data_IF_175311647778
#
_entry.id   IF_175311647778
#
_cell.length_a   1.000
_cell.length_b   1.000
_cell.length_c   1.000
_cell.angle_alpha   90.00
_cell.angle_beta   90.00
_cell.angle_gamma   90.00
#
_symmetry.space_group_name_H-M   'P 1'
#
loop_
_entity.id
_entity.type
_entity.pdbx_description
1 polymer ?
#
# COMPACT_ATOMS: atom_id res chain seq x y z
N UNK A 1 5.67 -4.80 17.42
CA UNK A 1 4.94 -3.33 17.67
C UNK A 1 3.30 -3.43 16.70
N UNK A 2 2.69 -3.29 17.33
CA UNK A 2 0.94 -3.13 16.73
C UNK A 2 1.06 -2.15 16.24
N UNK A 3 1.34 -2.25 14.84
CA UNK A 3 0.96 -1.07 14.11
C UNK A 3 -0.57 -0.26 13.66
N UNK A 4 -1.58 -1.10 14.28
CA UNK A 4 -3.24 -0.56 14.05
C UNK A 4 -3.64 0.55 15.12
N UNK A 5 -2.37 0.84 15.90
CA UNK A 5 -2.41 1.84 16.48
C UNK A 5 -2.07 3.18 16.00
N UNK A 6 -1.79 3.19 14.96
CA UNK A 6 -0.29 4.38 14.59
C UNK A 6 -1.25 4.77 13.04
N UNK A 7 -2.18 4.54 12.34
CA UNK A 7 -2.83 4.84 11.81
C UNK A 7 -4.29 4.86 11.66
N UNK A 8 -4.94 5.59 12.04
CA UNK A 8 -6.45 5.83 12.60
C UNK A 8 -7.20 5.63 11.15
N UNK A 9 -6.76 4.64 10.28
CA UNK A 9 -7.44 4.62 8.91
C UNK A 9 -9.05 4.12 9.20
N UNK A 10 -9.55 3.69 10.24
CA UNK A 10 -10.87 3.26 10.79
C UNK A 10 -11.81 4.38 10.67
N UNK A 11 -11.47 5.35 11.37
CA UNK A 11 -11.97 6.91 11.21
C UNK A 11 -12.33 7.27 9.85
N UNK A 12 -11.57 7.07 9.06
CA UNK A 12 -11.74 7.44 7.88
C UNK A 12 -12.52 6.76 6.53
N UNK A 13 -12.51 5.25 7.47
CA UNK A 13 -13.67 3.85 6.31
C UNK A 13 -14.35 3.93 6.98
N UNK A 14 -15.23 4.39 8.32
CA UNK A 14 -16.33 3.96 8.91
C UNK A 14 -17.93 5.12 8.30
N UNK A 15 -18.39 4.47 8.49
CA UNK A 15 -19.82 5.42 8.21
C UNK A 15 -20.00 6.34 9.53
N UNK A 16 -19.60 7.33 9.11
CA UNK A 16 -19.24 8.55 10.60
C UNK A 16 -20.35 9.34 9.99
N UNK A 17 -21.20 9.96 10.97
CA UNK A 17 -22.28 10.70 10.85
C UNK A 17 -21.71 12.38 10.11
N UNK A 18 -20.15 12.28 10.42
CA UNK A 18 -19.86 13.54 10.20
C UNK A 18 -19.35 14.20 8.70
N UNK A 19 -19.81 13.17 7.55
CA UNK A 19 -20.04 13.23 6.16
C UNK A 19 -21.10 14.16 5.87
N UNK A 20 -22.42 13.95 6.65
CA UNK A 20 -23.50 14.13 6.41
C UNK A 20 -23.53 16.12 7.32
N UNK A 21 -22.40 16.47 7.47
CA UNK A 21 -22.62 17.72 7.58
C UNK A 21 -22.45 18.60 6.22
N UNK A 22 -22.80 19.86 5.95
CA UNK A 22 -23.00 20.24 4.72
C UNK A 22 -21.75 21.08 4.19
N UNK A 23 -20.75 21.02 4.90
CA UNK A 23 -19.25 21.25 4.83
C UNK A 23 -18.35 20.20 4.06
N UNK A 24 -19.35 19.02 4.32
CA UNK A 24 -18.57 17.44 3.17
C UNK A 24 -19.43 17.10 2.67
N UNK A 25 -20.96 17.56 2.05
CA UNK A 25 -21.53 17.43 1.00
C UNK A 25 -20.95 16.98 -0.19
N UNK A 26 -19.73 17.27 -0.93
CA UNK A 26 -19.24 17.51 -2.05
C UNK A 26 -18.10 16.13 -1.98
N UNK A 27 -17.77 16.28 -1.16
CA UNK A 27 -16.93 15.06 -0.35
C UNK A 27 -17.38 13.37 -0.62
N UNK A 28 -16.95 12.38 -1.33
CA UNK A 28 -17.01 11.08 -1.05
C UNK A 28 -16.54 10.79 0.12
N UNK A 29 -16.48 10.08 0.78
CA UNK A 29 -15.95 8.90 2.12
C UNK A 29 -15.42 7.77 1.47
N UNK A 30 -14.10 7.79 1.79
CA UNK A 30 -12.94 7.07 1.31
C UNK A 30 -13.57 5.60 1.25
N UNK A 31 -14.49 5.00 2.11
CA UNK A 31 -15.10 3.61 1.94
C UNK A 31 -15.90 3.46 1.04
N UNK A 32 -16.84 4.87 0.80
CA UNK A 32 -18.06 4.18 -0.11
C UNK A 32 -17.25 4.57 -1.85
N UNK A 33 -16.27 4.83 -1.80
CA UNK A 33 -15.94 5.37 -2.88
C UNK A 33 -15.00 4.14 -3.98
N UNK A 34 -15.04 3.69 -5.22
CA UNK A 34 -14.56 2.29 -5.80
C UNK A 34 -13.39 2.85 -6.58
N UNK A 35 -13.00 4.33 -6.16
CA UNK A 35 -11.51 4.81 -6.85
C UNK A 35 -10.28 4.02 -5.98
N UNK A 36 -9.25 3.72 -7.23
CA UNK A 36 -7.97 3.21 -6.62
C UNK A 36 -7.68 4.25 -6.01
N UNK A 37 -7.72 3.72 -4.33
CA UNK A 37 -7.24 4.98 -3.24
C UNK A 37 -6.08 3.81 -2.89
N UNK A 38 -5.70 2.63 -2.36
CA UNK A 38 -4.52 1.53 -1.99
C UNK A 38 -3.45 1.54 -3.22
N UNK A 39 -2.31 1.66 -2.51
CA UNK A 39 -1.02 1.28 -3.14
C UNK A 39 -0.56 -0.09 -3.21
N UNK A 40 -0.23 -0.67 -4.34
CA UNK A 40 0.75 -1.73 -4.63
C UNK A 40 1.79 -1.74 -4.87
N UNK A 41 2.75 -2.27 -4.44
CA UNK A 41 4.38 -2.27 -5.11
C UNK A 41 4.17 -3.34 -5.83
N UNK A 42 4.22 -3.77 -6.87
CA UNK A 42 4.83 -4.51 -7.71
C UNK A 42 5.99 -4.41 -8.42
N UNK A 43 7.08 -4.21 -7.28
CA UNK A 43 8.69 -3.86 -7.50
C UNK A 43 9.20 -5.66 -7.65
N UNK A 44 8.99 -6.57 -7.19
CA UNK A 44 9.10 -8.21 -7.18
C UNK A 44 9.09 -8.37 -8.38
N UNK A 45 8.20 -8.47 -8.96
CA UNK A 45 7.51 -8.74 -10.38
C UNK A 45 8.28 -7.80 -11.24
N UNK A 46 8.48 -6.86 -11.09
CA UNK A 46 9.13 -5.94 -11.91
C UNK A 46 10.75 -6.91 -11.97
N UNK A 47 11.61 -6.86 -10.51
CA UNK A 47 12.61 -7.33 -10.55
C UNK A 47 13.00 -8.50 -11.06
N UNK A 48 12.16 -9.24 -11.25
CA UNK A 48 12.11 -10.95 -11.60
C UNK A 48 11.92 -11.26 -13.17
N UNK A 49 11.13 -9.94 -14.01
CA UNK A 49 11.40 -9.61 -15.29
C UNK A 49 12.89 -9.47 -15.51
N UNK A 50 13.02 -8.07 -15.66
CA UNK A 50 14.76 -7.59 -15.38
C UNK A 50 15.43 -8.72 -15.01
N UNK A 51 15.24 -9.46 -14.42
CA UNK A 51 16.73 -10.52 -13.85
C UNK A 51 17.66 -9.80 -12.81
N UNK A 52 17.21 -9.01 -12.10
CA UNK A 52 17.90 -8.49 -11.15
C UNK A 52 17.79 -8.45 -9.65
N UNK A 53 18.46 -8.80 -8.66
CA UNK A 53 18.17 -9.46 -7.38
C UNK A 53 17.99 -8.06 -6.72
N UNK A 54 16.90 -8.53 -5.57
CA UNK A 54 16.77 -7.33 -4.30
C UNK A 54 17.64 -6.64 -4.01
N UNK A 55 19.03 -7.80 -3.64
CA UNK A 55 20.00 -6.97 -2.98
C UNK A 55 21.26 -6.69 -3.85
N UNK A 56 21.05 -6.89 -5.30
CA UNK A 56 21.91 -5.92 -6.23
C UNK A 56 20.65 -4.37 -5.95
N UNK A 57 19.60 -4.60 -6.19
CA UNK A 57 18.76 -3.16 -6.35
C UNK A 57 19.14 -2.49 -4.64
N UNK A 58 19.19 -2.97 -3.59
CA UNK A 58 19.47 -2.42 -2.06
C UNK A 58 20.78 -1.64 -2.58
N UNK A 59 22.20 -2.97 -2.95
CA UNK A 59 23.19 -2.04 -3.06
C UNK A 59 23.40 -0.70 -4.18
N UNK A 60 22.86 -0.91 -5.24
CA UNK A 60 22.77 0.34 -6.31
C UNK A 60 21.63 1.68 -6.18
N UNK A 61 20.90 1.52 -5.20
CA UNK A 61 19.93 2.10 -4.73
C UNK A 61 19.93 2.50 -3.29
N UNK A 62 21.67 2.47 -3.03
CA UNK A 62 22.17 2.76 -1.44
C UNK A 62 20.63 2.83 -0.56
N UNK A 63 20.32 1.90 -0.75
CA UNK A 63 18.93 1.65 0.25
C UNK A 63 19.50 0.13 1.17
N UNK A 64 18.79 0.06 2.27
CA UNK A 64 19.03 -1.44 2.95
C UNK A 64 18.45 -2.16 2.37
N UNK A 65 18.82 -3.51 2.71
CA UNK A 65 18.21 -5.02 2.30
C UNK A 65 16.51 -4.83 3.10
N UNK A 66 16.47 -4.67 4.04
CA UNK A 66 15.05 -4.66 4.38
C UNK A 66 14.25 -3.85 4.18
N UNK A 67 14.28 -2.81 3.76
CA UNK A 67 13.48 -1.65 3.06
C UNK A 67 13.63 -2.36 1.54
N UNK A 68 13.98 -2.33 1.00
CA UNK A 68 13.94 -3.52 -0.29
C UNK A 68 13.07 -4.78 -0.49
N UNK A 69 13.38 -5.52 0.82
CA UNK A 69 11.92 -6.70 1.03
C UNK A 69 11.05 -5.79 0.95
N UNK A 70 10.84 -5.19 2.48
CA UNK A 70 9.52 -4.78 3.00
C UNK A 70 8.69 -4.26 1.98
N UNK A 71 9.37 -3.30 0.66
CA UNK A 71 8.61 -2.74 -0.84
C UNK A 71 8.70 -3.66 -1.09
N UNK A 72 8.81 -5.08 -1.39
CA UNK A 72 8.80 -6.13 -2.83
C UNK A 72 7.87 -6.84 -2.07
N UNK A 73 7.65 -6.93 -0.69
CA UNK A 73 6.68 -7.61 -0.07
C UNK A 73 5.31 -7.07 0.06
N UNK A 74 5.20 -5.83 -0.19
CA UNK A 74 4.03 -5.01 0.15
C UNK A 74 3.53 -5.04 1.91
N UNK A 75 4.88 -4.66 2.97
CA UNK A 75 5.10 -4.38 4.15
C UNK A 75 5.32 -3.49 4.42
N UNK A 76 5.78 -1.96 3.80
CA UNK A 76 6.15 -0.64 3.51
C UNK A 76 4.85 -0.36 4.43
N UNK A 77 4.96 0.25 5.48
CA UNK A 77 4.17 0.86 6.48
C UNK A 77 4.71 2.49 5.80
N UNK A 78 5.64 3.24 5.89
CA UNK A 78 6.06 4.28 5.93
C UNK A 78 6.73 4.54 4.55
N UNK A 79 6.63 4.51 3.47
CA UNK A 79 7.60 4.95 2.54
C UNK A 79 8.39 6.40 2.29
N UNK A 80 9.70 6.54 2.46
CA UNK A 80 10.60 7.79 1.94
C UNK A 80 10.19 8.05 0.65
N UNK A 81 9.92 9.53 0.22
CA UNK A 81 9.80 9.45 -1.25
C UNK A 81 10.95 9.69 -2.12
N UNK A 82 12.49 9.66 -1.34
CA UNK A 82 13.43 9.60 -1.87
C UNK A 82 14.26 8.37 -1.97
N UNK A 83 13.24 7.27 -1.12
CA UNK A 83 13.79 6.01 -1.73
C UNK A 83 12.68 5.54 -3.31
N UNK A 84 11.84 5.53 -3.06
CA UNK A 84 10.98 5.49 -4.67
C UNK A 84 11.83 6.14 -5.78
N UNK A 85 12.57 7.53 -5.38
CA UNK A 85 13.38 8.72 -6.71
C UNK A 85 14.71 7.68 -7.08
N UNK A 86 15.46 7.03 -6.15
CA UNK A 86 16.35 6.50 -6.54
C UNK A 86 15.64 4.77 -6.52
N UNK A 87 14.97 4.28 -6.49
CA UNK A 87 14.84 3.22 -7.02
C UNK A 87 14.50 3.05 -8.41
N UNK A 88 13.51 4.41 -8.46
CA UNK A 88 13.27 4.84 -9.78
C UNK A 88 14.27 5.07 -10.70
N UNK A 89 14.97 5.97 -10.47
CA UNK A 89 16.75 6.35 -11.44
C UNK A 89 17.50 5.10 -11.34
N UNK A 90 18.03 4.10 -10.12
CA UNK A 90 18.94 2.95 -10.98
C UNK A 90 17.83 2.29 -11.68
N UNK A 91 16.62 1.54 -11.45
CA UNK A 91 16.27 0.89 -12.76
C UNK A 91 16.06 1.42 -13.75
N UNK A 92 15.30 2.90 -14.21
CA UNK A 92 15.90 3.83 -15.36
C UNK A 92 14.08 3.40 -15.28
N UNK A 93 13.29 3.55 -14.77
CA UNK A 93 11.71 3.17 -15.20
C UNK A 93 10.51 4.26 -14.00
N UNK A 94 9.62 4.71 -14.62
CA UNK A 94 8.19 5.47 -13.91
C UNK A 94 8.06 4.53 -13.13
N UNK A 95 7.78 5.30 -11.85
CA UNK A 95 6.94 5.00 -10.87
C UNK A 95 5.65 3.75 -11.35
N UNK A 96 4.48 4.50 -11.95
CA UNK A 96 3.68 3.32 -12.55
C UNK A 96 4.27 1.73 -12.75
N UNK A 97 5.66 1.92 -13.21
CA UNK A 97 5.93 0.78 -13.71
C UNK A 97 6.15 -0.24 -12.33
N UNK A 98 6.56 0.58 -11.04
CA UNK A 98 6.81 -0.37 -10.05
C UNK A 98 5.44 -0.34 -8.74
N UNK A 99 4.76 0.35 -9.14
CA UNK A 99 3.25 1.03 -8.30
C UNK A 99 2.29 1.19 -8.99
N UNK A 100 1.21 0.30 -8.53
CA UNK A 100 -0.37 0.20 -9.27
C UNK A 100 -1.04 1.02 -8.28
N UNK A 101 -1.98 1.39 -8.05
CA UNK A 101 -3.46 2.09 -7.25
C UNK A 101 -4.08 0.59 -7.13
N UNK A 102 -5.38 0.19 -6.17
CA UNK A 102 -6.09 -0.43 -5.99
C UNK A 102 -7.29 0.18 -5.77
N UNK A 103 -8.24 -0.27 -5.45
CA UNK A 103 -9.41 -0.31 -4.40
C UNK A 103 -9.03 -0.56 -3.22
N UNK A 104 -9.39 0.40 -2.21
CA UNK A 104 -9.26 0.42 -1.20
C UNK A 104 -9.72 -0.94 -0.31
N UNK A 105 -10.72 -0.85 -0.69
CA UNK A 105 -12.24 -2.45 -0.41
C UNK A 105 -11.25 -3.73 -0.83
N UNK A 106 -10.39 -3.70 -2.58
CA UNK A 106 -9.94 -4.84 -2.73
C UNK A 106 -8.04 -4.72 -1.89
N UNK A 107 -7.50 -4.23 -0.96
CA UNK A 107 -5.99 -3.94 -0.63
C UNK A 107 -5.94 -5.07 0.40
N UNK A 108 -4.65 -5.81 0.62
CA UNK A 108 -4.40 -6.46 1.44
C UNK A 108 -3.15 -5.78 2.29
N UNK A 109 -2.75 -4.53 1.44
CA UNK A 109 -1.44 -4.48 1.08
C UNK A 109 -1.19 -2.75 1.92
N UNK A 110 -2.07 -1.61 2.48
CA UNK A 110 -2.23 -0.71 2.60
C UNK A 110 -3.74 -1.23 4.04
N UNK A 111 -3.35 -0.99 5.23
CA UNK A 111 -3.98 -1.03 6.39
C UNK A 111 -5.45 -0.44 5.96
N UNK A 112 -6.14 -0.81 5.35
CA UNK A 112 -7.26 -1.73 6.91
C UNK A 112 -7.10 -3.31 6.14
N UNK A 113 -7.05 -3.96 7.05
CA UNK A 113 -7.86 -5.21 6.97
C UNK A 113 -9.34 -4.81 5.85
N UNK A 114 -9.71 -5.09 4.58
CA UNK A 114 -10.68 -5.37 3.68
C UNK A 114 -11.07 -6.82 4.92
N UNK A 115 -11.95 -6.12 5.64
CA UNK A 115 -12.75 -6.66 7.18
C UNK A 115 -13.39 -7.73 6.81
N UNK A 116 -14.00 -7.53 5.13
CA UNK A 116 -14.18 -8.79 4.43
C UNK A 116 -13.55 -10.34 4.52
N UNK A 117 -12.04 -10.26 4.44
CA UNK A 117 -11.27 -11.37 4.36
C UNK A 117 -11.04 -11.84 5.84
N UNK A 118 -10.93 -11.30 6.79
CA UNK A 118 -10.65 -11.63 7.89
C UNK A 118 -11.73 -12.00 8.75
N UNK A 119 -13.03 -11.55 8.36
CA UNK A 119 -14.36 -12.81 8.50
C UNK A 119 -14.66 -13.68 7.80
N UNK A 120 -14.47 -14.05 6.41
CA UNK A 120 -14.13 -15.23 6.17
C UNK A 120 -13.25 -16.57 6.67
N UNK A 121 -12.14 -15.74 7.10
CA UNK A 121 -10.99 -16.60 7.84
C UNK A 121 -11.42 -17.27 9.23
N UNK A 122 -12.25 -16.47 9.73
CA UNK A 122 -13.01 -17.18 10.90
C UNK A 122 -14.26 -17.80 10.77
N UNK A 123 -14.79 -17.49 9.77
CA UNK A 123 -16.07 -18.33 9.22
C UNK A 123 -15.45 -19.64 8.58
N UNK A 124 -14.81 -20.00 7.99
CA UNK A 124 -13.74 -21.20 7.22
C UNK A 124 -13.31 -21.66 8.85
N UNK A 125 -12.77 -21.72 10.18
CA UNK A 125 -12.24 -22.03 11.03
C UNK A 125 -13.10 -22.81 11.94
N UNK A 126 -14.34 -22.42 11.84
CA UNK A 126 -15.49 -22.64 12.94
C UNK A 126 -16.81 -23.53 12.16
#
# INVERSE_FOLDING_TARGET
MNNLKYVNFDNVTKDEPRWEKAKYKDFEPLHRTNTGTGIRFVLREYLEKIGLSQRSLAELSGLNQPTVNDICENRAFLLNVTHLVRICSVLGCDITDIMVTVPIQNTEYTESDSIYNIKQKEKASH
#
